data_IF_247223904996
#
_entry.id   IF_247223904996
#
_cell.length_a   1.000
_cell.length_b   1.000
_cell.length_c   1.000
_cell.angle_alpha   90.00
_cell.angle_beta   90.00
_cell.angle_gamma   90.00
#
_symmetry.space_group_name_H-M   'P 1'
#
loop_
_entity.id
_entity.type
_entity.pdbx_description
1 polymer ?
#
# COMPACT_ATOMS: atom_id res chain seq x y z
N UNK A 1 16.72 18.91 10.10
CA UNK A 1 17.16 17.56 10.86
C UNK A 1 16.53 16.84 9.69
N UNK A 2 17.62 15.93 9.32
CA UNK A 2 16.66 14.47 8.46
C UNK A 2 16.12 13.51 9.37
N UNK A 3 15.25 12.76 9.60
CA UNK A 3 15.11 11.64 10.42
C UNK A 3 15.51 10.39 10.15
N UNK A 4 16.07 10.05 10.57
CA UNK A 4 16.84 8.51 10.31
C UNK A 4 15.80 7.21 9.99
N UNK A 5 16.52 6.54 9.24
CA UNK A 5 15.12 5.23 8.28
C UNK A 5 15.38 4.36 9.38
N UNK A 6 14.73 4.12 10.58
CA UNK A 6 14.29 3.38 11.52
C UNK A 6 13.71 2.03 11.24
N UNK A 7 13.10 1.83 9.98
CA UNK A 7 12.61 0.79 9.18
C UNK A 7 13.30 -0.25 9.00
N UNK A 8 14.98 0.11 8.09
CA UNK A 8 15.59 -0.52 7.67
C UNK A 8 16.30 -1.18 8.73
N UNK A 9 16.40 -0.70 9.88
CA UNK A 9 17.39 -1.44 10.68
C UNK A 9 16.84 -2.93 10.55
N UNK A 10 18.26 -3.44 10.82
CA UNK A 10 18.17 -4.70 11.86
C UNK A 10 17.11 -4.97 12.58
N UNK A 11 16.09 -6.38 12.49
CA UNK A 11 15.36 -7.13 13.60
C UNK A 11 15.92 -8.18 14.27
N UNK A 12 16.15 -8.33 15.50
CA UNK A 12 16.99 -8.75 16.48
C UNK A 12 15.72 -10.02 17.00
N UNK A 13 14.50 -9.77 16.90
CA UNK A 13 13.67 -10.46 16.92
C UNK A 13 13.30 -12.17 16.40
N UNK A 14 13.49 -11.55 15.42
CA UNK A 14 13.96 -13.33 14.78
C UNK A 14 12.52 -13.73 14.23
N UNK A 15 11.23 -12.62 14.46
CA UNK A 15 10.00 -12.67 14.11
C UNK A 15 9.71 -12.52 12.64
N UNK A 16 9.65 -13.06 11.56
CA UNK A 16 8.57 -12.59 10.12
C UNK A 16 7.07 -11.77 10.45
N UNK A 17 7.14 -11.18 9.59
CA UNK A 17 5.28 -10.82 9.92
C UNK A 17 4.77 -11.32 8.48
N UNK A 18 4.06 -11.89 8.10
CA UNK A 18 2.99 -12.45 7.12
C UNK A 18 2.69 -11.16 6.67
N UNK A 19 1.89 -10.27 6.79
CA UNK A 19 1.33 -9.09 6.23
C UNK A 19 1.48 -7.84 7.50
N UNK A 20 2.28 -7.07 6.55
CA UNK A 20 2.02 -5.33 7.30
C UNK A 20 1.74 -4.52 5.98
N UNK A 21 1.16 -3.71 6.58
CA UNK A 21 0.85 -2.32 5.63
C UNK A 21 -0.32 -1.54 5.94
N UNK A 22 -1.18 -0.85 5.22
CA UNK A 22 -2.47 -0.13 5.38
C UNK A 22 -3.64 -0.87 4.77
N UNK A 23 -4.76 -0.86 5.72
CA UNK A 23 -6.34 -1.17 5.20
C UNK A 23 -7.08 -0.11 5.37
N UNK A 24 -8.44 0.05 4.96
CA UNK A 24 -9.63 0.97 4.63
C UNK A 24 -9.07 1.83 4.66
N UNK A 25 -8.21 2.18 3.36
CA UNK A 25 -7.96 3.47 2.16
C UNK A 25 -8.94 3.33 1.12
N UNK A 26 -10.22 4.35 1.76
CA UNK A 26 -11.16 5.08 -0.02
C UNK A 26 -10.68 5.72 -0.71
N UNK A 27 -9.80 4.92 -2.31
CA UNK A 27 -9.69 5.86 -2.88
C UNK A 27 -10.76 5.88 -4.70
N UNK A 28 -10.72 7.15 -4.99
CA UNK A 28 -11.80 7.42 -6.07
C UNK A 28 -10.91 6.15 -7.59
N UNK A 29 -11.42 5.77 -8.45
CA UNK A 29 -11.03 5.03 -9.05
C UNK A 29 -12.25 5.30 -10.38
N UNK A 30 -11.76 4.61 -11.70
CA UNK A 30 -12.34 4.23 -12.67
C UNK A 30 -12.39 2.58 -12.89
N UNK A 31 -13.36 1.94 -13.09
CA UNK A 31 -13.71 1.09 -13.61
C UNK A 31 -14.29 0.66 -14.62
N UNK A 32 -14.21 -0.06 -15.30
CA UNK A 32 -14.54 -0.53 -16.66
C UNK A 32 -15.84 -1.15 -16.85
N UNK A 33 -16.83 -0.84 -17.07
CA UNK A 33 -18.28 -0.89 -17.34
C UNK A 33 -18.39 -1.84 -18.53
N UNK A 34 -19.20 -3.01 -18.26
CA UNK A 34 -19.50 -3.75 -19.90
C UNK A 34 -20.65 -2.94 -20.55
N UNK A 35 -21.80 -2.27 -20.47
CA UNK A 35 -22.56 -1.69 -20.42
C UNK A 35 -22.42 0.09 -20.72
N UNK A 36 -21.32 0.09 -19.69
CA UNK A 36 -21.35 1.80 -19.85
C UNK A 36 -19.95 2.11 -20.30
N UNK A 37 -19.24 1.81 -20.59
CA UNK A 37 -17.52 1.94 -21.17
C UNK A 37 -17.07 2.07 -19.85
N UNK A 38 -16.99 2.96 -18.63
CA UNK A 38 -16.18 3.74 -17.66
C UNK A 38 -17.52 4.18 -16.76
N UNK A 39 -17.19 3.18 -15.60
CA UNK A 39 -17.71 3.89 -14.15
C UNK A 39 -16.95 4.38 -13.56
N UNK A 40 -17.03 5.97 -12.79
CA UNK A 40 -16.27 6.38 -11.65
C UNK A 40 -16.77 6.26 -10.39
N UNK A 41 -16.12 5.60 -9.13
CA UNK A 41 -16.72 5.03 -8.17
C UNK A 41 -15.16 5.52 -7.21
N UNK A 42 -15.82 4.85 -5.93
CA UNK A 42 -14.65 5.06 -4.78
C UNK A 42 -14.60 3.95 -4.00
N UNK A 43 -13.37 3.01 -4.34
CA UNK A 43 -13.11 1.74 -3.62
C UNK A 43 -12.69 1.61 -2.41
N UNK A 44 -12.07 0.75 -1.76
CA UNK A 44 -11.49 0.81 0.09
C UNK A 44 -10.52 -0.39 -0.61
N UNK A 45 -9.05 -0.12 -0.63
CA UNK A 45 -8.18 -0.89 -0.60
C UNK A 45 -7.53 -1.36 0.69
N UNK A 46 -7.10 -2.86 0.82
CA UNK A 46 -6.05 -2.97 1.56
C UNK A 46 -4.93 -3.57 0.79
N UNK A 47 -3.95 -3.06 1.27
CA UNK A 47 -2.28 -3.09 0.62
C UNK A 47 -1.89 -3.60 1.56
N UNK A 48 -0.90 -4.74 1.55
CA UNK A 48 0.39 -5.29 2.69
C UNK A 48 1.38 -6.15 1.58
N UNK A 49 2.53 -6.19 2.62
CA UNK A 49 3.21 -7.30 2.36
C UNK A 49 4.38 -7.94 3.51
N UNK A 50 4.53 -8.79 2.93
CA UNK A 50 5.49 -10.26 3.77
C UNK A 50 6.75 -9.00 4.34
N UNK A 51 6.79 -9.08 6.00
CA UNK A 51 8.14 -8.57 6.32
C UNK A 51 8.86 -9.27 6.77
N UNK A 52 9.75 -9.71 5.91
CA UNK A 52 11.15 -10.62 6.67
C UNK A 52 12.10 -9.96 8.00
N UNK A 53 12.25 -11.30 8.27
CA UNK A 53 12.55 -11.11 9.84
C UNK A 53 14.03 -9.88 10.35
N UNK A 54 14.63 -10.25 9.50
CA UNK A 54 15.80 -9.22 9.17
C UNK A 54 15.00 -7.75 8.99
N UNK A 55 14.10 -7.27 8.85
CA UNK A 55 13.58 -5.95 8.48
C UNK A 55 13.07 -5.61 9.96
N UNK A 56 12.82 -4.36 10.53
CA UNK A 56 12.34 -3.83 11.56
C UNK A 56 10.84 -3.80 11.65
N UNK A 57 10.79 -3.09 9.88
CA UNK A 57 9.21 -2.44 9.41
C UNK A 57 9.22 -2.20 8.10
N UNK A 58 7.97 -1.82 8.02
CA UNK A 58 8.03 -1.09 6.52
C UNK A 58 7.51 0.12 6.35
N UNK A 59 7.88 0.98 5.38
CA UNK A 59 7.13 2.49 5.19
C UNK A 59 6.14 2.25 4.76
N UNK A 60 5.01 2.77 5.72
CA UNK A 60 3.61 3.00 5.79
C UNK A 60 2.98 4.26 4.14
N UNK A 61 3.94 4.98 4.21
CA UNK A 61 3.71 6.25 3.26
C UNK A 61 3.94 5.65 1.93
N UNK A 62 4.56 4.85 1.73
CA UNK A 62 5.02 4.12 0.57
C UNK A 62 3.82 3.17 -0.39
N UNK A 63 3.05 2.71 0.48
CA UNK A 63 1.48 2.26 0.11
C UNK A 63 0.72 3.16 -0.31
N UNK A 64 1.01 4.70 -0.13
CA UNK A 64 -0.02 5.96 -0.43
C UNK A 64 0.43 6.27 -1.89
N UNK A 65 1.96 6.35 -1.74
CA UNK A 65 2.37 7.06 -2.53
C UNK A 65 1.97 6.37 -3.94
N UNK A 66 2.60 4.80 -4.02
CA UNK A 66 1.89 4.28 -5.06
C UNK A 66 0.48 3.90 -5.64
N UNK A 67 -0.86 4.36 -4.28
CA UNK A 67 -1.82 4.84 -4.79
C UNK A 67 -1.56 5.98 -5.70
N UNK A 68 -1.11 7.23 -5.33
CA UNK A 68 -1.26 8.41 -5.70
C UNK A 68 -0.57 8.60 -7.71
N UNK A 69 0.59 7.32 -7.15
CA UNK A 69 1.15 7.42 -8.74
C UNK A 69 0.09 7.20 -10.00
N UNK A 70 -0.40 6.22 -9.58
CA UNK A 70 -1.52 5.27 -10.36
C UNK A 70 -3.02 5.94 -10.16
N UNK A 71 -3.43 7.06 -9.63
CA UNK A 71 -4.26 7.73 -9.34
C UNK A 71 -5.42 7.87 -10.85
N UNK A 72 -4.90 7.62 -12.07
CA UNK A 72 -5.65 7.89 -13.06
C UNK A 72 -5.63 6.51 -14.19
N UNK A 73 -4.87 5.53 -13.68
CA UNK A 73 -5.04 4.20 -14.16
C UNK A 73 -5.36 3.39 -13.52
N UNK A 74 -5.67 3.13 -12.62
CA UNK A 74 -6.39 1.81 -11.32
C UNK A 74 -7.74 1.62 -12.07
N UNK A 75 -7.52 0.58 -13.12
CA UNK A 75 -8.52 -0.29 -13.70
C UNK A 75 -8.98 -1.43 -12.67
N UNK A 76 -10.19 -1.47 -12.30
CA UNK A 76 -10.51 -3.02 -11.63
C UNK A 76 -11.04 -4.01 -12.91
#
# INVERSE_FOLDING_TARGET
>A
MTIEDVQKHQDHREIPIDHVGITDIRWPIVVLDRDRGEQRTVATFQMSVDLPKEFKGTHMSRFVTILSDYSHEITA
#
